data_IF_645348380289
#
_entry.id   IF_645348380289
#
_cell.length_a   1.000
_cell.length_b   1.000
_cell.length_c   1.000
_cell.angle_alpha   90.00
_cell.angle_beta   90.00
_cell.angle_gamma   90.00
#
_symmetry.space_group_name_H-M   'P 1'
#
loop_
_entity.id
_entity.type
_entity.pdbx_description
1 polymer ?
#
# COMPACT_ATOMS: atom_id res chain seq x y z
N UNK A 1 -6.10 -13.67 -1.22
CA UNK A 1 -6.21 -11.57 -1.02
C UNK A 1 -5.66 -10.57 -1.59
N UNK A 2 -6.34 -9.52 -2.26
CA UNK A 2 -5.44 -8.70 -2.73
C UNK A 2 -6.73 -7.14 -2.39
N UNK A 3 -5.68 -6.19 -2.17
CA UNK A 3 -6.30 -5.13 -1.71
C UNK A 3 -5.68 -3.72 -2.66
N UNK A 4 -6.05 -3.05 -2.97
CA UNK A 4 -5.55 -1.68 -3.48
C UNK A 4 -5.72 -0.06 -2.82
N UNK A 5 -4.50 0.15 -2.73
CA UNK A 5 -5.12 1.55 -2.44
C UNK A 5 -4.18 2.73 -2.62
N UNK A 6 -4.91 3.86 -2.96
CA UNK A 6 -4.12 5.01 -3.04
C UNK A 6 -3.55 5.57 -1.89
N UNK A 7 -1.93 6.24 -2.39
CA UNK A 7 -0.96 6.42 -1.59
C UNK A 7 -1.15 7.97 -1.58
N UNK A 8 -1.81 8.86 -0.59
CA UNK A 8 -2.07 10.28 -0.78
C UNK A 8 -2.15 10.69 -1.97
N UNK A 9 -2.92 10.44 -2.87
CA UNK A 9 -2.96 10.28 -4.02
C UNK A 9 -1.61 10.78 -4.75
N UNK A 10 -0.28 10.19 -4.84
CA UNK A 10 0.92 9.92 -5.46
C UNK A 10 1.07 8.73 -5.67
N UNK A 11 0.78 7.54 -4.93
CA UNK A 11 1.04 6.26 -5.93
C UNK A 11 0.18 4.82 -5.77
N UNK A 12 -0.52 4.24 -6.54
CA UNK A 12 -1.31 3.13 -6.34
C UNK A 12 -0.67 1.77 -5.99
N UNK A 13 -0.70 1.50 -5.06
CA UNK A 13 -0.44 -0.15 -4.79
C UNK A 13 -1.09 -1.13 -4.68
N UNK A 14 -0.84 -2.37 -4.82
CA UNK A 14 -1.42 -3.58 -4.51
C UNK A 14 -1.06 -3.91 -3.32
N UNK A 15 -1.58 -4.69 -2.43
CA UNK A 15 -1.21 -5.44 -1.41
C UNK A 15 -1.91 -6.89 -1.51
N UNK A 16 -0.75 -7.98 -1.57
CA UNK A 16 -1.30 -9.20 -1.78
C UNK A 16 -0.78 -10.16 -0.65
N UNK A 17 -1.89 -11.10 0.05
CA UNK A 17 -1.42 -11.99 0.85
C UNK A 17 -1.13 -13.47 0.41
N UNK A 18 0.32 -13.75 0.54
CA UNK A 18 0.92 -14.52 -0.34
C UNK A 18 1.52 -15.82 0.96
N UNK A 19 0.79 -17.25 1.19
CA UNK A 19 1.74 -18.02 2.09
C UNK A 19 1.71 -17.23 3.14
N UNK A 20 0.87 -16.98 4.07
CA UNK A 20 0.99 -15.59 5.32
C UNK A 20 1.92 -14.70 5.57
N UNK A 21 2.48 -14.06 4.23
CA UNK A 21 3.48 -13.16 3.71
C UNK A 21 2.78 -11.87 2.56
N UNK A 22 2.84 -10.70 3.02
CA UNK A 22 2.33 -9.80 2.65
C UNK A 22 3.36 -9.37 1.21
N UNK A 23 3.16 -9.30 0.35
CA UNK A 23 3.66 -8.39 -0.81
C UNK A 23 3.20 -7.34 -1.19
N UNK A 24 3.92 -6.43 -1.85
CA UNK A 24 3.50 -5.28 -2.30
C UNK A 24 4.44 -4.66 -3.66
N UNK A 25 3.20 -4.16 -4.50
CA UNK A 25 2.85 -3.65 -5.51
C UNK A 25 2.95 -2.47 -5.97
N UNK A 26 3.69 -1.69 -6.74
CA UNK A 26 3.45 -0.15 -7.45
C UNK A 26 2.50 -0.24 -9.03
N UNK A 27 1.52 -0.26 -8.72
CA UNK A 27 0.94 0.07 -10.13
C UNK A 27 1.31 0.73 -11.08
N UNK A 28 1.59 0.93 -11.79
CA UNK A 28 2.26 2.41 -13.03
C UNK A 28 0.76 2.32 -13.55
N UNK A 29 0.91 3.84 -14.34
CA UNK A 29 -0.28 4.55 -15.22
C UNK A 29 -0.46 3.48 -16.11
N UNK A 30 0.08 2.54 -16.79
CA UNK A 30 -0.27 1.60 -17.74
C UNK A 30 -0.79 0.54 -17.43
N UNK A 31 -1.07 0.42 -15.73
CA UNK A 31 -1.42 -1.28 -14.92
C UNK A 31 -0.68 -1.91 -15.35
N UNK A 32 0.47 -1.68 -15.30
CA UNK A 32 1.62 -2.76 -15.09
C UNK A 32 2.73 -2.72 -13.62
N UNK A 33 2.33 -3.50 -12.99
CA UNK A 33 2.86 -3.89 -11.83
C UNK A 33 4.32 -3.97 -11.97
N UNK A 34 4.61 -3.65 -10.71
CA UNK A 34 6.09 -3.91 -10.27
C UNK A 34 6.24 -3.85 -8.65
N UNK A 35 7.25 -4.95 -7.99
CA UNK A 35 7.13 -5.12 -7.16
C UNK A 35 7.96 -3.89 -6.22
N UNK A 36 7.50 -4.02 -4.75
CA UNK A 36 7.81 -2.80 -4.11
C UNK A 36 9.41 -3.25 -3.11
N UNK A 37 10.47 -3.35 -3.81
CA UNK A 37 11.11 -4.36 -2.89
C UNK A 37 11.55 -4.09 -1.41
N UNK A 38 11.64 -2.34 -1.43
CA UNK A 38 11.49 -1.56 -0.54
C UNK A 38 10.82 -1.49 0.80
N UNK A 39 9.86 -2.29 0.69
CA UNK A 39 8.59 -2.18 1.34
C UNK A 39 8.09 -3.84 2.16
N UNK A 40 8.64 -3.89 3.51
CA UNK A 40 8.31 -4.99 4.33
C UNK A 40 7.18 -4.63 4.69
N UNK A 41 5.89 -5.80 5.22
CA UNK A 41 4.63 -5.39 5.76
C UNK A 41 4.90 -6.83 6.48
N UNK A 42 4.48 -6.48 8.18
CA UNK A 42 4.87 -7.51 9.13
C UNK A 42 3.64 -8.25 8.86
N UNK A 43 3.95 -9.91 8.96
CA UNK A 43 3.50 -10.70 8.70
C UNK A 43 1.78 -11.20 9.26
N UNK A 44 2.65 -10.37 10.36
CA UNK A 44 1.12 -10.97 11.71
C UNK A 44 0.06 -9.75 11.58
N UNK A 45 0.32 -8.31 10.76
CA UNK A 45 -1.25 -7.96 10.61
C UNK A 45 -2.41 -8.21 9.86
N UNK A 46 -3.30 -7.82 10.24
CA UNK A 46 -4.44 -8.08 10.07
C UNK A 46 -4.74 -7.32 8.63
N UNK A 47 -6.00 -7.43 8.63
CA UNK A 47 -6.33 -6.88 7.05
C UNK A 47 -6.72 -5.40 6.85
N UNK A 48 -7.09 -5.25 8.31
CA UNK A 48 -7.38 -3.98 8.77
C UNK A 48 -6.57 -2.80 9.12
N UNK A 49 -5.32 -3.66 9.45
CA UNK A 49 -4.30 -3.03 9.78
C UNK A 49 -3.32 -2.64 8.73
N UNK A 50 -3.58 -2.54 7.70
CA UNK A 50 -2.88 -2.98 6.52
C UNK A 50 -2.99 -0.94 6.22
N UNK A 51 -4.05 -1.30 6.27
CA UNK A 51 -4.10 0.93 5.77
C UNK A 51 -3.77 1.99 6.67
N UNK A 52 -3.77 1.81 7.61
CA UNK A 52 -3.09 2.55 9.02
C UNK A 52 -1.50 2.25 8.82
N UNK A 53 -0.88 0.91 8.23
CA UNK A 53 0.78 0.62 8.39
C UNK A 53 1.20 1.37 6.85
N UNK A 54 0.23 1.32 5.97
CA UNK A 54 0.82 2.61 4.60
C UNK A 54 0.90 3.61 5.34
N UNK A 55 0.16 4.24 5.77
CA UNK A 55 0.09 5.69 6.23
C UNK A 55 0.59 5.96 7.18
N UNK A 56 1.19 5.43 8.36
CA UNK A 56 2.41 5.78 8.86
C UNK A 56 3.48 5.33 8.29
N UNK A 57 3.85 4.32 7.48
CA UNK A 57 4.76 4.12 6.52
C UNK A 57 5.53 5.46 5.33
N UNK A 58 3.70 5.84 5.16
CA UNK A 58 4.30 7.10 3.51
C UNK A 58 3.76 8.26 4.27
N UNK A 59 4.01 8.26 5.69
CA UNK A 59 3.28 9.99 6.19
C UNK A 59 3.90 11.17 5.83
N UNK A 60 5.40 10.83 5.43
CA UNK A 60 6.14 12.54 4.52
C UNK A 60 5.66 12.63 3.65
N UNK A 61 4.57 11.91 2.68
CA UNK A 61 3.78 12.18 1.33
C UNK A 61 2.84 12.88 1.32
N UNK A 62 2.04 12.44 2.95
CA UNK A 62 0.61 13.39 2.59
C UNK A 62 1.15 15.06 2.66
N UNK A 63 -0.04 15.61 2.02
CA UNK A 63 -0.11 16.89 1.65
C UNK A 63 -1.55 17.08 2.30
N UNK A 64 -1.47 18.48 2.49
CA UNK A 64 -2.89 19.28 3.05
C UNK A 64 -4.09 19.26 2.09
N UNK A 65 -3.77 18.91 1.04
CA UNK A 65 -5.14 18.26 0.37
C UNK A 65 -5.05 17.03 0.09
N UNK A 66 -4.18 16.18 0.24
CA UNK A 66 -4.02 14.62 0.48
C UNK A 66 -3.61 13.95 1.35
N UNK A 67 -4.00 13.70 2.44
CA UNK A 67 -3.30 13.80 4.01
C UNK A 67 -4.06 12.36 4.36
N UNK A 68 -4.82 11.75 3.30
CA UNK A 68 -5.01 10.26 3.80
C UNK A 68 -4.53 9.09 2.75
N UNK A 69 -4.42 7.44 2.99
CA UNK A 69 -4.37 6.54 2.76
C UNK A 69 -5.79 6.05 2.02
N UNK A 70 -6.06 5.81 0.95
CA UNK A 70 -7.72 5.34 0.61
C UNK A 70 -7.83 3.75 0.31
N UNK A 71 -8.36 2.51 0.66
CA UNK A 71 -8.82 1.67 0.25
C UNK A 71 -9.55 2.19 -1.21
N UNK A 72 -9.27 1.19 -2.06
CA UNK A 72 -9.95 0.91 -3.41
C UNK A 72 -10.53 -0.36 -3.84
#
# INVERSE_FOLDING_TARGET
MQMKFDIFGRKFMEIVRLNNKWAAYYIGSNGVKRAADGIQIPSDLDVDEIQDYLADLFHEWATPNNNEVRAL
#
